data_IF_888367534648
#
_entry.id   IF_888367534648
#
_cell.length_a   1.000
_cell.length_b   1.000
_cell.length_c   1.000
_cell.angle_alpha   90.00
_cell.angle_beta   90.00
_cell.angle_gamma   90.00
#
_symmetry.space_group_name_H-M   'P 1'
#
loop_
_entity.id
_entity.type
_entity.pdbx_description
1 polymer ?
#
# COMPACT_ATOMS: atom_id res chain seq x y z
N UNK A 1 50.58 -24.48 3.14
CA UNK A 1 50.77 -24.86 3.95
C UNK A 1 49.48 -25.20 5.18
N UNK A 2 49.49 -26.06 5.41
CA UNK A 2 49.47 -27.65 5.22
C UNK A 2 48.02 -28.41 5.19
N UNK A 3 47.81 -29.35 4.23
CA UNK A 3 46.29 -29.84 4.36
C UNK A 3 46.44 -31.26 5.75
N UNK A 4 45.41 -31.47 5.99
CA UNK A 4 45.12 -33.10 7.17
C UNK A 4 44.00 -33.42 6.58
N UNK A 5 44.00 -34.34 5.77
CA UNK A 5 42.99 -35.55 5.63
C UNK A 5 43.14 -36.15 6.31
N UNK A 6 42.06 -36.82 7.08
CA UNK A 6 41.78 -38.17 7.69
C UNK A 6 40.33 -39.48 7.05
N UNK A 7 40.92 -40.48 6.35
CA UNK A 7 39.91 -41.13 6.03
C UNK A 7 40.42 -42.77 7.00
N UNK A 8 38.78 -43.25 7.11
CA UNK A 8 38.93 -44.97 7.60
C UNK A 8 37.58 -45.20 7.71
N UNK A 9 36.81 -45.57 6.85
CA UNK A 9 36.66 -47.12 6.16
C UNK A 9 36.80 -48.24 8.03
N UNK A 10 35.49 -48.63 7.83
CA UNK A 10 35.18 -50.16 7.86
C UNK A 10 33.92 -51.33 7.37
N UNK A 11 34.10 -51.92 6.56
CA UNK A 11 33.00 -52.23 6.03
C UNK A 11 32.31 -53.99 6.82
N UNK A 12 31.21 -54.31 6.89
CA UNK A 12 31.01 -55.86 6.71
C UNK A 12 29.38 -55.74 6.26
N UNK A 13 29.27 -57.08 5.17
CA UNK A 13 28.34 -57.41 4.75
C UNK A 13 27.42 -58.48 5.69
N UNK A 14 26.35 -58.88 5.06
CA UNK A 14 25.29 -60.38 5.39
C UNK A 14 23.84 -60.46 4.76
N UNK A 15 23.79 -61.19 3.87
CA UNK A 15 22.57 -61.43 3.01
C UNK A 15 21.35 -61.95 3.84
N UNK A 16 19.91 -62.66 3.67
CA UNK A 16 19.35 -62.54 2.51
C UNK A 16 18.09 -63.32 2.82
N UNK A 17 17.32 -63.60 2.13
CA UNK A 17 16.46 -64.34 1.79
C UNK A 17 15.05 -63.93 0.51
N UNK A 18 15.44 -64.82 -0.36
CA UNK A 18 14.23 -65.14 -1.41
C UNK A 18 12.99 -65.86 -1.24
N UNK A 19 12.37 -64.88 -1.50
CA UNK A 19 10.82 -65.95 -1.41
C UNK A 19 10.10 -65.37 -3.12
N UNK A 20 10.13 -66.74 -3.60
CA UNK A 20 9.11 -67.00 -4.92
C UNK A 20 7.43 -66.80 -4.59
N UNK A 21 6.81 -66.14 -5.18
CA UNK A 21 5.55 -66.21 -5.31
C UNK A 21 4.91 -65.95 -6.48
N UNK A 22 4.49 -67.11 -7.43
CA UNK A 22 4.30 -66.80 -8.98
C UNK A 22 3.00 -66.18 -8.45
N UNK A 23 1.95 -65.30 -9.47
CA UNK A 23 1.00 -65.35 -10.57
C UNK A 23 0.94 -64.38 -10.96
N UNK A 24 0.33 -64.07 -12.29
CA UNK A 24 0.29 -62.90 -13.35
C UNK A 24 -0.99 -62.26 -13.10
N UNK A 25 -0.52 -61.16 -13.01
CA UNK A 25 -1.51 -60.04 -13.55
C UNK A 25 -1.26 -58.76 -14.27
N UNK A 26 -1.31 -58.23 -15.47
CA UNK A 26 -0.95 -56.88 -15.84
C UNK A 26 -0.68 -55.82 -14.73
N UNK A 27 0.62 -54.67 -14.90
CA UNK A 27 0.82 -53.48 -14.76
C UNK A 27 -0.51 -52.29 -14.80
N UNK A 28 -1.47 -52.47 -13.94
CA UNK A 28 -2.31 -51.33 -13.75
C UNK A 28 -1.76 -50.14 -13.23
N UNK A 29 -0.89 -49.49 -14.27
CA UNK A 29 -0.76 -48.19 -13.81
C UNK A 29 -2.04 -47.10 -13.50
N UNK A 30 -2.32 -47.07 -12.91
CA UNK A 30 -3.79 -45.92 -11.96
C UNK A 30 -3.06 -45.67 -11.08
N UNK A 31 -1.86 -45.11 -11.31
CA UNK A 31 -1.74 -43.62 -10.15
C UNK A 31 -3.41 -42.60 -9.90
N UNK A 32 -3.64 -42.55 -9.05
CA UNK A 32 -4.52 -41.91 -8.60
C UNK A 32 -4.58 -40.28 -9.26
N UNK A 33 -5.23 -39.62 -9.52
CA UNK A 33 -4.69 -38.05 -9.78
C UNK A 33 -4.74 -37.37 -8.70
N UNK A 34 -3.26 -36.83 -8.86
CA UNK A 34 -2.60 -36.10 -7.84
C UNK A 34 -3.75 -35.24 -7.85
N UNK A 35 -4.61 -34.81 -6.74
CA UNK A 35 -5.63 -33.80 -6.39
C UNK A 35 -4.84 -32.97 -6.50
N UNK A 36 -4.78 -32.00 -7.63
CA UNK A 36 -4.42 -30.59 -7.29
C UNK A 36 -5.92 -29.55 -6.48
N UNK A 37 -5.58 -29.59 -5.61
CA UNK A 37 -6.43 -29.05 -4.35
C UNK A 37 -5.80 -27.44 -5.11
N UNK A 38 -6.63 -27.21 -6.21
CA UNK A 38 -6.78 -25.36 -6.43
C UNK A 38 -6.44 -24.43 -5.43
N UNK A 39 -5.22 -23.93 -5.52
CA UNK A 39 -4.94 -23.09 -4.19
C UNK A 39 -5.80 -21.89 -3.99
N UNK A 40 -6.28 -21.76 -3.41
CA UNK A 40 -7.54 -20.95 -3.36
C UNK A 40 -7.56 -19.81 -3.63
N UNK A 41 -8.26 -19.21 -4.32
CA UNK A 41 -8.16 -17.70 -4.91
C UNK A 41 -7.87 -16.96 -3.52
N UNK A 42 -7.44 -15.48 -3.55
CA UNK A 42 -7.48 -14.77 -2.41
C UNK A 42 -9.17 -13.86 -2.62
N UNK A 43 -9.78 -14.06 -3.38
CA UNK A 43 -10.98 -13.21 -3.46
C UNK A 43 -11.81 -14.40 -2.73
N UNK A 44 -11.73 -15.57 -3.09
CA UNK A 44 -12.64 -16.74 -2.65
C UNK A 44 -11.78 -17.15 -1.22
N UNK A 45 -10.93 -16.45 -0.73
CA UNK A 45 -11.06 -16.70 0.98
C UNK A 45 -11.23 -15.87 1.45
N UNK A 46 -11.21 -14.84 1.18
CA UNK A 46 -12.02 -12.89 1.88
C UNK A 46 -13.44 -13.33 1.58
N UNK A 47 -14.15 -13.94 0.65
CA UNK A 47 -15.27 -14.69 1.01
C UNK A 47 -15.58 -15.92 2.05
N UNK A 48 -14.74 -16.50 2.06
CA UNK A 48 -15.12 -18.02 2.44
C UNK A 48 -14.96 -17.27 4.40
N UNK A 49 -13.92 -16.79 4.35
CA UNK A 49 -13.42 -15.86 6.21
C UNK A 49 -14.46 -14.58 5.88
N UNK A 50 -15.61 -13.94 5.13
CA UNK A 50 -16.25 -13.08 5.52
C UNK A 50 -15.68 -11.91 5.55
N UNK A 51 -14.52 -11.72 5.45
CA UNK A 51 -13.40 -10.63 5.82
C UNK A 51 -12.23 -10.19 4.67
N UNK A 52 -12.53 -9.04 4.76
CA UNK A 52 -11.46 -7.91 4.16
C UNK A 52 -10.27 -7.03 5.07
N UNK A 53 -9.18 -7.38 4.87
CA UNK A 53 -8.13 -6.82 5.90
C UNK A 53 -7.63 -5.58 5.39
N UNK A 54 -7.52 -4.54 5.77
CA UNK A 54 -7.15 -3.55 4.80
C UNK A 54 -6.66 -2.60 6.07
N UNK A 55 -5.22 -3.13 4.92
CA UNK A 55 -3.75 -1.89 5.26
C UNK A 55 -3.82 -0.10 5.46
N UNK A 56 -3.83 0.45 6.32
CA UNK A 56 -4.43 1.85 6.34
C UNK A 56 -3.56 2.74 7.76
N UNK A 57 -2.92 3.72 7.24
CA UNK A 57 -2.40 4.38 8.47
C UNK A 57 -2.83 4.68 9.69
N UNK A 58 -4.80 5.08 9.50
CA UNK A 58 -5.14 5.77 10.71
C UNK A 58 -4.65 7.56 11.26
N UNK A 59 -3.20 7.94 10.63
CA UNK A 59 -2.88 9.45 10.97
C UNK A 59 -2.79 10.44 9.66
N UNK A 60 -3.48 9.65 8.93
CA UNK A 60 -3.42 10.78 7.24
C UNK A 60 -4.71 11.37 7.21
N UNK A 61 -4.93 12.83 7.59
CA UNK A 61 -6.55 13.25 7.62
C UNK A 61 -6.07 13.98 5.99
N UNK A 62 -7.44 14.16 4.86
CA UNK A 62 -8.73 13.80 5.67
C UNK A 62 -8.79 12.29 5.02
N UNK A 63 -7.78 11.40 4.62
CA UNK A 63 -8.20 9.79 4.27
C UNK A 63 -8.22 8.94 4.87
N UNK A 64 -7.37 8.84 5.96
CA UNK A 64 -7.37 7.98 6.77
C UNK A 64 -6.93 8.47 8.34
N UNK A 65 -7.95 8.09 9.39
CA UNK A 65 -7.26 9.74 10.19
C UNK A 65 -8.97 9.07 11.59
N UNK A 66 -8.57 9.37 12.82
CA UNK A 66 -9.03 9.39 14.01
C UNK A 66 -10.00 10.53 14.11
N UNK A 67 -11.78 10.57 13.80
CA UNK A 67 -12.37 11.47 14.50
C UNK A 67 -12.24 11.90 16.03
N UNK A 68 -12.62 13.17 16.40
CA UNK A 68 -12.97 13.84 17.73
C UNK A 68 -13.14 12.49 18.52
N UNK A 69 -14.25 11.32 18.06
CA UNK A 69 -14.61 10.44 19.01
C UNK A 69 -13.45 9.04 19.08
N UNK A 70 -12.75 9.19 18.38
CA UNK A 70 -11.59 8.32 17.98
C UNK A 70 -12.15 6.78 17.66
N UNK A 71 -12.81 7.28 16.18
CA UNK A 71 -13.48 6.05 15.63
C UNK A 71 -12.35 6.36 14.90
N UNK A 72 -11.86 5.29 13.78
CA UNK A 72 -11.27 5.51 12.33
C UNK A 72 -11.94 6.18 11.26
N UNK A 73 -12.08 7.09 10.49
CA UNK A 73 -12.47 7.51 9.58
C UNK A 73 -12.10 8.00 8.22
N UNK A 74 -12.65 8.34 7.41
CA UNK A 74 -11.35 9.04 6.43
C UNK A 74 -12.22 8.53 5.41
N UNK A 75 -11.69 9.45 3.99
CA UNK A 75 -12.01 9.22 2.50
C UNK A 75 -11.68 7.80 2.16
N UNK A 76 -10.61 7.38 2.61
CA UNK A 76 -10.38 6.11 2.01
C UNK A 76 -10.90 4.50 2.18
N UNK A 77 -10.80 4.67 3.93
CA UNK A 77 -11.46 3.71 5.03
C UNK A 77 -12.84 4.27 4.43
N UNK A 78 -14.20 5.45 4.49
CA UNK A 78 -15.09 5.03 3.83
C UNK A 78 -15.33 4.22 2.21
N UNK A 79 -14.29 4.86 0.82
CA UNK A 79 -14.77 3.85 -0.08
C UNK A 79 -14.00 2.60 0.26
N UNK A 80 -13.23 1.89 1.02
CA UNK A 80 -12.96 0.43 1.36
C UNK A 80 -14.32 -0.23 2.22
N UNK A 81 -14.98 0.63 3.07
CA UNK A 81 -15.71 -0.48 3.40
C UNK A 81 -16.92 -0.35 2.37
N UNK A 82 -17.63 0.82 1.07
CA UNK A 82 -18.35 0.75 0.82
C UNK A 82 -18.53 -0.62 -0.20
N UNK A 83 -16.89 -0.87 -0.69
CA UNK A 83 -16.04 -1.85 -1.62
C UNK A 83 -16.44 -3.28 -0.98
N UNK A 84 -16.42 -3.27 0.55
CA UNK A 84 -16.58 -4.40 1.23
C UNK A 84 -17.39 -4.66 1.34
N UNK A 85 -18.60 -3.99 1.45
CA UNK A 85 -19.82 -4.06 1.81
C UNK A 85 -20.35 -4.79 -0.07
N UNK A 86 -20.15 -4.24 -0.80
CA UNK A 86 -20.22 -4.94 -2.17
C UNK A 86 -19.94 -6.44 -2.63
N UNK A 87 -18.87 -6.49 -1.92
CA UNK A 87 -18.18 -7.80 -2.08
C UNK A 87 -19.02 -8.90 -0.90
N UNK A 88 -20.23 -7.96 -0.34
CA UNK A 88 -20.34 -9.23 1.20
C UNK A 88 -19.81 -9.58 2.10
N UNK A 89 -18.52 -8.38 2.33
CA UNK A 89 -17.53 -9.02 3.37
C UNK A 89 -16.97 -7.99 4.76
N UNK A 90 -17.14 -8.00 5.73
CA UNK A 90 -16.78 -7.08 6.87
C UNK A 90 -15.27 -6.28 6.27
N UNK A 91 -15.04 -5.40 6.30
CA UNK A 91 -13.97 -4.40 5.96
C UNK A 91 -13.11 -4.69 8.00
N UNK A 92 -11.84 -5.03 7.96
CA UNK A 92 -11.42 -5.62 8.81
C UNK A 92 -9.77 -4.70 8.40
N UNK A 93 -9.76 -3.26 9.46
CA UNK A 93 -8.73 -2.00 9.47
C UNK A 93 -7.44 -2.78 10.30
N UNK A 94 -6.23 -2.61 9.93
CA UNK A 94 -5.19 -2.95 10.42
C UNK A 94 -4.11 -1.70 10.42
N UNK A 95 -4.37 -0.88 11.40
CA UNK A 95 -3.02 0.37 11.40
C UNK A 95 -2.08 -0.10 11.37
N UNK A 96 -1.54 0.39 10.13
CA UNK A 96 0.38 0.42 10.10
C UNK A 96 1.02 1.64 9.45
N UNK A 97 2.22 2.10 10.35
CA UNK A 97 2.60 3.23 9.82
C UNK A 97 3.34 3.16 8.05
N UNK A 98 3.67 3.74 7.56
CA UNK A 98 3.22 3.90 6.38
C UNK A 98 5.14 3.42 5.82
N UNK A 99 6.41 3.67 6.39
CA UNK A 99 7.57 2.78 5.71
C UNK A 99 7.35 1.10 6.52
N UNK A 100 6.29 0.58 7.08
CA UNK A 100 5.83 -0.74 7.23
C UNK A 100 4.95 -1.57 5.91
N UNK A 101 4.30 -0.77 5.46
CA UNK A 101 2.67 -0.85 5.30
C UNK A 101 3.11 -2.01 3.88
N UNK A 102 3.79 -1.76 2.94
CA UNK A 102 4.48 -2.61 2.14
C UNK A 102 4.56 -4.10 2.24
N UNK A 103 5.53 -3.77 3.60
CA UNK A 103 6.07 -5.21 4.27
C UNK A 103 4.85 -6.11 5.05
N UNK A 104 4.54 -5.37 5.60
CA UNK A 104 2.67 -5.80 5.35
C UNK A 104 2.16 -6.60 4.62
N UNK A 105 1.87 -5.68 3.49
CA UNK A 105 1.06 -6.92 2.57
C UNK A 105 1.95 -7.67 2.18
N UNK A 106 3.15 -7.66 1.94
CA UNK A 106 4.23 -8.39 1.76
C UNK A 106 4.21 -10.33 2.51
N UNK A 107 3.94 -9.76 4.08
CA UNK A 107 3.54 -10.74 4.84
C UNK A 107 2.52 -11.55 4.88
N UNK A 108 1.29 -10.74 3.93
CA UNK A 108 -0.06 -10.94 4.70
C UNK A 108 -0.96 -10.68 5.82
N UNK A 109 -0.20 -9.35 6.38
CA UNK A 109 -0.80 -9.29 7.31
C UNK A 109 -1.95 -8.80 7.35
N UNK A 110 -2.31 -8.44 6.55
CA UNK A 110 -4.05 -7.58 5.79
C UNK A 110 -3.76 -7.98 4.04
N UNK A 111 -4.86 -7.93 3.53
CA UNK A 111 -4.97 -8.74 2.08
C UNK A 111 -5.38 -7.58 1.05
N UNK A 112 -5.35 -5.72 1.44
CA UNK A 112 -5.21 -4.78 0.70
C UNK A 112 -4.48 -3.55 1.00
N UNK A 113 -3.87 -2.47 0.63
CA UNK A 113 -3.89 -1.38 1.30
C UNK A 113 -5.14 -0.76 0.67
N UNK A 114 -5.24 0.36 1.53
CA UNK A 114 -6.15 1.81 1.31
C UNK A 114 -5.85 2.85 2.23
N UNK A 115 -4.75 3.46 1.41
CA UNK A 115 -4.56 4.55 1.86
C UNK A 115 -3.38 5.45 0.94
N UNK A 116 -4.02 6.18 -0.39
CA UNK A 116 -3.44 7.14 -1.32
C UNK A 116 -2.35 6.18 -1.88
N UNK A 117 -2.62 4.83 -2.09
CA UNK A 117 -1.27 4.87 -3.34
C UNK A 117 -1.07 5.18 -4.50
N UNK A 118 -0.11 5.68 -4.99
CA UNK A 118 -0.01 6.50 -6.13
C UNK A 118 0.19 4.95 -6.62
N UNK A 119 -0.34 4.88 -7.97
CA UNK A 119 0.02 3.92 -9.17
C UNK A 119 0.85 3.94 -9.94
N UNK A 120 2.19 3.60 -10.28
CA UNK A 120 3.60 3.84 -10.52
C UNK A 120 3.98 2.64 -11.34
N UNK A 121 4.64 2.29 -12.41
CA UNK A 121 5.03 1.09 -13.50
C UNK A 121 6.04 0.60 -12.08
N UNK A 122 7.34 0.87 -11.54
CA UNK A 122 7.89 0.41 -10.72
C UNK A 122 6.93 -0.46 -9.97
N UNK A 123 5.71 -0.24 -9.54
CA UNK A 123 4.89 -0.77 -8.28
C UNK A 123 3.72 -1.88 -8.96
N UNK A 124 3.69 -1.45 -10.36
CA UNK A 124 2.84 -2.36 -11.07
C UNK A 124 3.49 -3.65 -11.37
N UNK A 125 4.68 -4.01 -11.52
CA UNK A 125 5.51 -4.59 -11.14
C UNK A 125 5.66 -5.84 -10.26
N UNK A 126 5.48 -4.99 -9.28
CA UNK A 126 5.79 -6.13 -7.79
C UNK A 126 4.16 -6.44 -7.36
N UNK A 127 3.55 -5.48 -7.78
CA UNK A 127 1.63 -5.29 -6.88
C UNK A 127 0.63 -5.53 -8.16
N UNK A 128 -0.18 -5.78 -7.54
CA UNK A 128 -1.43 -5.56 -8.58
C UNK A 128 -2.74 -4.28 -7.67
N UNK A 129 -3.27 -3.87 -8.79
CA UNK A 129 -3.73 -2.80 -8.37
C UNK A 129 -5.67 -3.15 -8.41
N UNK A 130 -6.41 -1.83 -7.87
CA UNK A 130 -7.57 -1.98 -8.67
C UNK A 130 -7.81 -0.66 -9.60
N UNK A 131 -9.04 -0.35 -10.12
CA UNK A 131 -8.91 0.65 -11.10
C UNK A 131 -8.65 1.94 -9.64
N UNK A 132 -8.26 3.10 -10.25
CA UNK A 132 -8.36 4.15 -9.29
C UNK A 132 -9.60 4.63 -8.42
N UNK A 133 -9.78 4.95 -7.47
CA UNK A 133 -10.41 5.60 -7.13
C UNK A 133 -10.36 7.50 -6.67
N UNK A 134 -9.47 7.78 -6.34
CA UNK A 134 -9.08 9.24 -6.56
C UNK A 134 -7.92 9.84 -7.61
N UNK A 135 -7.63 10.70 -7.73
CA UNK A 135 -6.76 11.68 -8.27
C UNK A 135 -6.43 13.12 -7.77
N UNK A 136 -5.08 12.78 -7.61
CA UNK A 136 -4.61 14.41 -6.63
C UNK A 136 -3.31 14.67 -6.80
N UNK A 137 -2.89 16.16 -6.37
CA UNK A 137 -1.67 16.53 -7.07
C UNK A 137 -0.38 16.81 -5.44
N UNK A 138 0.48 16.49 -6.31
CA UNK A 138 2.08 16.53 -5.56
C UNK A 138 1.93 18.00 -4.97
N UNK A 139 2.12 18.60 -3.97
CA UNK A 139 2.71 20.03 -3.72
C UNK A 139 3.78 20.26 -2.90
N UNK A 140 4.31 21.18 -2.85
CA UNK A 140 5.52 21.17 -1.96
C UNK A 140 5.21 22.19 -1.16
N UNK A 141 5.84 22.21 -0.04
CA UNK A 141 5.32 22.78 1.08
C UNK A 141 6.77 23.23 1.89
N UNK A 142 6.51 24.74 2.35
CA UNK A 142 7.70 25.06 2.95
C UNK A 142 7.17 26.16 4.16
N UNK A 143 7.81 26.74 5.09
CA UNK A 143 7.54 27.56 5.97
C UNK A 143 7.18 28.81 5.71
N UNK A 144 6.17 29.61 6.09
CA UNK A 144 5.58 30.61 5.72
C UNK A 144 6.58 31.87 5.38
N UNK A 145 7.50 32.01 6.19
CA UNK A 145 8.92 32.79 6.14
C UNK A 145 9.77 32.66 5.36
N UNK A 146 10.33 31.36 4.33
CA UNK A 146 10.55 30.87 3.62
C UNK A 146 10.30 31.74 1.95
N UNK A 147 11.80 32.50 1.36
CA UNK A 147 11.16 33.13 0.36
C UNK A 147 12.10 32.82 -0.76
N UNK A 148 12.51 31.81 -0.35
CA UNK A 148 13.74 31.54 -2.00
C UNK A 148 12.93 30.08 -2.66
N UNK A 149 12.37 29.39 -1.69
CA UNK A 149 11.95 28.23 -2.67
C UNK A 149 10.49 28.19 -3.65
N UNK A 150 10.87 28.39 -4.58
CA UNK A 150 9.15 28.64 -5.11
C UNK A 150 8.59 27.68 -6.65
N UNK A 151 9.38 26.68 -6.49
CA UNK A 151 9.32 25.27 -7.28
C UNK A 151 9.85 24.33 -7.38
N UNK A 152 9.62 22.74 -7.38
CA UNK A 152 10.72 22.14 -6.90
C UNK A 152 11.92 21.58 -7.52
N UNK A 153 12.32 22.04 -8.59
CA UNK A 153 13.94 22.41 -9.02
C UNK A 153 14.50 23.17 -7.91
N UNK A 154 14.26 23.78 -6.58
CA UNK A 154 14.64 24.83 -6.25
C UNK A 154 14.92 23.96 -4.63
N UNK A 155 14.73 22.75 -4.91
CA UNK A 155 15.61 21.68 -3.38
C UNK A 155 16.47 21.19 -3.39
N UNK A 156 16.85 21.37 -4.49
CA UNK A 156 18.09 20.69 -4.43
C UNK A 156 19.41 21.40 -3.05
N UNK A 157 19.61 20.27 -2.47
CA UNK A 157 20.31 20.24 -1.32
C UNK A 157 19.55 20.74 -0.25
N UNK A 158 18.31 20.96 -0.01
CA UNK A 158 17.38 21.45 1.06
C UNK A 158 17.14 19.70 2.16
N UNK A 159 17.04 20.40 3.29
CA UNK A 159 16.04 19.05 3.75
C UNK A 159 14.66 18.90 3.79
N UNK A 160 14.44 18.12 3.33
CA UNK A 160 12.87 17.20 2.78
C UNK A 160 12.87 16.29 3.86
N UNK A 161 11.60 16.65 4.46
CA UNK A 161 11.14 15.50 5.63
C UNK A 161 10.37 14.87 5.27
N UNK A 162 10.26 13.40 4.97
CA UNK A 162 9.62 12.32 3.98
C UNK A 162 9.45 11.29 4.82
N UNK A 163 8.22 10.13 4.72
CA UNK A 163 8.38 8.85 4.75
C UNK A 163 9.29 8.40 3.59
N UNK A 164 10.43 7.41 4.08
CA UNK A 164 11.09 7.27 3.13
C UNK A 164 10.62 6.32 2.05
N UNK A 165 9.80 5.65 1.67
CA UNK A 165 9.20 4.47 0.88
C UNK A 165 7.77 5.76 -0.13
N UNK A 166 7.53 6.80 0.46
CA UNK A 166 6.89 7.53 -0.74
C UNK A 166 7.18 7.88 -1.65
N UNK A 167 5.79 8.02 -2.49
CA UNK A 167 6.01 8.82 -4.06
C UNK A 167 7.29 10.22 -3.95
N UNK A 168 6.22 10.92 -2.62
CA UNK A 168 6.98 11.95 -1.99
C UNK A 168 8.42 12.16 -2.27
N UNK A 169 9.03 11.28 -1.37
CA UNK A 169 10.50 11.23 -0.95
C UNK A 169 11.37 11.20 -2.31
N UNK A 170 10.45 9.98 -3.37
CA UNK A 170 11.36 9.55 -4.63
C UNK A 170 11.12 11.04 -5.29
N UNK A 171 9.93 12.07 -5.41
CA UNK A 171 10.29 13.25 -5.95
C UNK A 171 10.82 14.15 -5.78
N UNK A 172 10.94 13.98 -4.33
CA UNK A 172 12.03 14.85 -3.44
C UNK A 172 13.29 14.88 -4.03
N UNK A 173 14.13 13.28 -3.90
CA UNK A 173 14.94 12.83 -4.10
C UNK A 173 15.55 13.17 -5.63
N UNK A 174 14.48 12.98 -6.61
CA UNK A 174 14.64 13.05 -7.91
C UNK A 174 14.67 14.57 -8.57
N UNK A 175 14.80 15.69 -7.37
CA UNK A 175 14.95 17.07 -7.10
C UNK A 175 16.49 17.42 -6.61
N UNK A 176 16.70 16.79 -6.17
CA UNK A 176 17.99 16.78 -5.44
C UNK A 176 17.88 17.09 -3.98
N UNK A 177 17.04 16.88 -3.44
CA UNK A 177 16.88 17.15 -1.69
C UNK A 177 16.83 16.23 -1.17
N UNK A 178 17.67 16.42 0.00
CA UNK A 178 18.48 15.23 1.22
C UNK A 178 17.35 15.03 1.81
N UNK A 179 16.68 13.91 2.09
CA UNK A 179 15.57 13.32 3.06
C UNK A 179 16.08 12.98 4.21
N UNK A 180 14.93 13.79 5.10
CA UNK A 180 14.82 13.83 6.83
C UNK A 180 14.10 12.69 7.00
N UNK A 181 13.85 10.99 7.02
CA UNK A 181 12.87 10.59 7.68
C UNK A 181 12.11 10.75 9.02
N UNK A 182 10.76 11.04 8.44
CA UNK A 182 9.59 10.87 9.18
C UNK A 182 8.70 9.89 9.29
N UNK A 183 7.63 9.79 10.38
CA UNK A 183 6.90 8.68 10.22
C UNK A 183 5.44 9.08 9.42
N UNK A 184 5.43 10.54 9.40
CA UNK A 184 4.28 11.58 8.15
C UNK A 184 4.31 12.38 8.17
N UNK A 185 3.06 12.85 7.53
CA UNK A 185 2.62 14.28 7.39
C UNK A 185 2.66 15.32 8.16
N UNK A 186 2.13 14.99 9.21
CA UNK A 186 2.14 15.53 10.85
C UNK A 186 3.23 16.02 11.31
N UNK A 187 4.56 14.71 11.56
CA UNK A 187 5.62 15.02 12.03
C UNK A 187 6.89 15.77 10.70
N UNK A 188 6.43 15.37 9.38
CA UNK A 188 7.21 16.27 8.44
C UNK A 188 6.63 18.40 8.51
N UNK A 189 5.28 18.25 8.74
CA UNK A 189 5.05 20.14 9.21
C UNK A 189 5.09 19.85 10.49
N UNK A 190 5.38 19.85 11.68
CA UNK A 190 6.12 19.76 12.63
C UNK A 190 7.40 20.55 12.57
N UNK A 191 8.43 19.69 11.74
CA UNK A 191 9.78 20.03 11.49
C UNK A 191 9.48 20.71 10.67
N UNK A 192 9.10 21.33 9.66
CA UNK A 192 8.80 22.70 8.64
C UNK A 192 8.45 23.91 10.06
N UNK A 193 8.00 23.64 10.62
CA UNK A 193 7.41 24.56 11.77
C UNK A 193 8.37 24.90 12.81
N UNK A 194 9.02 24.21 12.98
CA UNK A 194 10.32 23.92 14.15
C UNK A 194 11.54 24.29 13.07
N UNK A 195 11.55 25.09 12.09
CA UNK A 195 12.84 25.12 11.21
C UNK A 195 14.10 23.81 11.16
N UNK A 196 13.47 22.61 11.56
CA UNK A 196 14.36 21.45 11.33
C UNK A 196 14.48 20.39 9.75
N UNK A 197 13.40 20.66 9.05
CA UNK A 197 13.43 20.80 8.19
C UNK A 197 13.16 21.59 7.03
N UNK A 198 13.62 22.19 5.84
CA UNK A 198 13.18 23.76 4.94
C UNK A 198 12.16 23.27 4.50
N UNK A 199 11.31 21.81 3.77
CA UNK A 199 10.39 21.77 2.59
C UNK A 199 9.90 19.93 2.96
N UNK A 200 8.62 19.80 2.67
CA UNK A 200 8.22 18.60 2.69
C UNK A 200 7.23 18.42 1.40
N UNK A 201 7.57 17.58 0.53
CA UNK A 201 6.10 17.04 -0.50
C UNK A 201 5.13 16.74 -0.23
N UNK A 202 3.92 16.61 -0.46
CA UNK A 202 2.80 15.63 0.00
C UNK A 202 1.43 15.79 -0.79
N UNK A 203 -0.06 15.20 -0.48
CA UNK A 203 -1.29 15.35 -1.03
C UNK A 203 -1.71 17.13 -0.98
N UNK A 204 -2.10 17.50 -2.24
CA UNK A 204 -2.57 18.54 -2.38
C UNK A 204 -4.23 18.65 -1.31
N UNK A 205 -5.02 17.63 -1.29
CA UNK A 205 -5.93 17.78 -0.27
C UNK A 205 -5.86 17.03 1.43
N UNK A 206 -4.57 16.66 1.33
CA UNK A 206 -4.06 16.79 2.92
C UNK A 206 -3.52 18.14 3.68
N UNK A 207 -2.56 18.84 2.53
CA UNK A 207 -2.52 20.10 3.23
C UNK A 207 -3.32 20.86 3.36
N UNK A 208 -4.17 21.04 1.98
CA UNK A 208 -5.41 22.00 2.51
C UNK A 208 -6.37 21.84 3.31
N UNK A 209 -6.72 20.54 4.02
CA UNK A 209 -7.63 20.23 5.06
C UNK A 209 -6.31 19.94 6.31
N UNK A 210 -5.41 20.55 6.23
CA UNK A 210 -4.80 20.39 7.48
C UNK A 210 -4.85 22.09 7.31
N UNK A 211 -4.30 22.90 6.95
CA UNK A 211 -4.67 24.65 6.56
C UNK A 211 -6.01 25.08 7.22
N UNK A 212 -7.10 23.94 6.53
CA UNK A 212 -8.56 24.47 6.75
C UNK A 212 -8.57 24.73 8.60
N UNK A 213 -7.75 22.94 9.19
CA UNK A 213 -8.19 22.77 10.19
C UNK A 213 -7.39 24.20 11.28
N UNK A 214 -5.58 24.30 10.55
CA UNK A 214 -5.36 25.08 11.07
C UNK A 214 -4.52 26.42 10.45
N UNK A 215 -5.27 26.97 10.33
CA UNK A 215 -5.29 28.37 9.65
C UNK A 215 -3.78 29.60 9.90
N UNK A 216 -3.72 29.23 10.85
CA UNK A 216 -2.72 29.95 11.84
C UNK A 216 -1.47 29.14 11.61
N UNK A 217 -1.25 27.93 11.35
CA UNK A 217 -0.11 26.90 10.70
C UNK A 217 0.90 27.74 10.13
N UNK A 218 2.38 27.90 10.22
CA UNK A 218 3.60 28.61 10.02
C UNK A 218 4.38 27.78 8.27
N UNK A 219 3.50 27.31 7.78
CA UNK A 219 3.43 26.42 6.69
C UNK A 219 2.71 26.91 4.78
N UNK A 220 3.41 27.00 3.94
CA UNK A 220 2.57 27.42 2.95
C UNK A 220 2.74 26.43 1.57
N UNK A 221 1.97 26.29 0.53
CA UNK A 221 2.34 25.79 -0.50
C UNK A 221 2.76 26.68 -1.31
N UNK A 222 3.97 26.05 -2.21
CA UNK A 222 4.75 27.05 -2.76
C UNK A 222 5.00 26.52 -4.25
N UNK A 223 4.62 24.92 -4.59
CA UNK A 223 4.19 24.84 -5.51
C UNK A 223 3.35 23.87 -5.70
N UNK A 224 2.93 23.03 -6.94
CA UNK A 224 1.80 22.10 -7.17
C UNK A 224 2.52 21.59 -8.45
N UNK A 225 2.00 19.89 -8.66
CA UNK A 225 2.50 19.27 -9.95
C UNK A 225 1.38 19.73 -11.06
N UNK A 226 1.48 19.67 -12.27
CA UNK A 226 0.76 20.03 -13.34
C UNK A 226 -0.48 18.88 -13.08
N UNK A 227 -0.14 17.23 -13.50
CA UNK A 227 -0.83 16.49 -13.59
C UNK A 227 -1.24 15.52 -11.91
N UNK A 228 -2.68 15.26 -12.29
CA UNK A 228 -2.88 14.19 -10.78
C UNK A 228 -2.48 13.17 -11.25
N UNK A 229 -2.23 12.73 -9.81
CA UNK A 229 -1.84 11.10 -9.75
C UNK A 229 -2.77 10.36 -9.04
N UNK A 230 -3.44 9.35 -9.98
CA UNK A 230 -3.80 8.13 -9.57
C UNK A 230 -3.76 7.47 -8.61
N UNK A 231 -4.42 6.98 -7.21
CA UNK A 231 -4.30 6.02 -5.91
C UNK A 231 -5.49 5.07 -6.60
N UNK A 232 -4.98 4.11 -6.09
CA UNK A 232 -5.85 3.01 -6.10
C UNK A 232 -5.63 2.26 -4.85
N UNK A 233 -5.91 0.90 -4.80
CA UNK A 233 -6.24 0.07 -3.83
C UNK A 233 -4.82 -0.81 -4.19
N UNK A 234 -4.11 -1.26 -3.15
CA UNK A 234 -3.03 -1.92 -3.75
C UNK A 234 -2.77 -3.37 -3.26
N UNK A 235 -2.58 -4.49 -4.29
CA UNK A 235 -2.30 -5.93 -3.61
C UNK A 235 -1.27 -6.60 -3.90
N UNK A 236 -0.92 -7.73 -3.23
CA UNK A 236 -0.05 -8.74 -3.52
C UNK A 236 -0.27 -9.44 -5.33
N UNK A 237 1.00 -9.11 -5.72
CA UNK A 237 1.10 -9.97 -7.13
C UNK A 237 0.19 -11.48 -7.48
N UNK A 238 -0.26 -11.41 -8.25
CA UNK A 238 -1.58 -12.59 -8.44
C UNK A 238 -2.68 -12.48 -7.67
N UNK A 239 -3.12 -11.36 -6.81
CA UNK A 239 -4.36 -11.12 -6.48
C UNK A 239 -5.45 -10.72 -7.44
N UNK A 240 -4.97 -10.80 -8.43
CA UNK A 240 -6.01 -9.97 -9.94
C UNK A 240 -7.44 -10.38 -9.71
N UNK A 241 -7.82 -11.60 -9.25
CA UNK A 241 -9.38 -11.59 -8.45
C UNK A 241 -9.62 -10.91 -8.11
N UNK A 242 -9.30 -10.77 -6.95
CA UNK A 242 -9.63 -9.85 -5.67
C UNK A 242 -9.39 -7.92 -6.21
N UNK A 243 -8.20 -8.10 -6.71
CA UNK A 243 -8.37 -6.30 -7.73
C UNK A 243 -9.06 -6.07 -8.73
N UNK A 244 -9.91 -7.09 -9.45
CA UNK A 244 -10.60 -7.27 -10.55
C UNK A 244 -12.56 -6.90 -10.00
N UNK A 245 -12.65 -7.82 -8.64
CA UNK A 245 -13.72 -7.44 -8.29
C UNK A 245 -13.68 -6.15 -7.30
N UNK A 246 -12.45 -5.90 -6.63
CA UNK A 246 -12.62 -4.30 -5.92
C UNK A 246 -13.10 -3.81 -7.02
N UNK A 247 -12.26 -3.36 -8.35
CA UNK A 247 -12.15 -2.47 -9.98
C UNK A 247 -14.09 -2.35 -10.22
N UNK A 248 -14.53 -3.25 -10.29
CA UNK A 248 -15.80 -3.79 -10.54
C UNK A 248 -16.85 -2.93 -9.16
N UNK A 249 -16.57 -3.08 -7.72
CA UNK A 249 -17.23 -2.54 -7.02
C UNK A 249 -17.01 -0.71 -7.06
N UNK A 250 -15.75 -0.71 -7.68
CA UNK A 250 -15.57 0.91 -7.66
C UNK A 250 -16.17 1.77 -9.32
N UNK A 251 -16.02 0.89 -10.20
CA UNK A 251 -17.16 0.98 -11.41
C UNK A 251 -18.33 1.25 -11.14
N UNK A 252 -19.52 0.41 -9.95
CA UNK A 252 -20.44 0.13 -9.43
C UNK A 252 -21.03 1.32 -8.44
N UNK A 253 -19.74 1.59 -7.99
CA UNK A 253 -20.23 3.51 -7.34
C UNK A 253 -20.17 4.62 -7.66
N UNK A 254 -19.14 4.11 -9.01
CA UNK A 254 -18.99 5.52 -9.96
C UNK A 254 -20.40 5.38 -10.80
N UNK A 255 -21.09 4.41 -11.32
CA UNK A 255 -22.08 4.26 -11.77
C UNK A 255 -23.72 4.86 -10.90
N UNK A 256 -23.38 4.83 -9.57
CA UNK A 256 -24.67 4.70 -8.85
C UNK A 256 -24.53 6.39 -8.28
N UNK A 257 -23.40 6.97 -8.69
CA UNK A 257 -22.83 8.17 -7.39
C UNK A 257 -22.77 7.81 -6.13
N UNK A 258 -22.35 6.97 -5.72
CA UNK A 258 -21.95 6.69 -4.22
C UNK A 258 -20.51 7.04 -4.22
N UNK A 259 -19.68 6.81 -5.09
CA UNK A 259 -18.24 7.64 -4.84
C UNK A 259 -17.99 9.08 -4.96
N UNK A 260 -19.01 9.49 -6.00
CA UNK A 260 -19.01 11.21 -5.91
C UNK A 260 -19.38 11.69 -4.82
N UNK A 261 -20.63 10.87 -4.31
CA UNK A 261 -21.15 11.53 -2.78
C UNK A 261 -20.52 11.59 -1.66
N UNK A 262 -19.36 10.55 -1.77
CA UNK A 262 -18.25 10.33 -0.87
C UNK A 262 -17.20 10.98 -0.55
N UNK A 263 -16.59 10.80 -2.24
CA UNK A 263 -15.57 12.41 -2.40
C UNK A 263 -16.32 13.80 -2.32
N UNK A 264 -17.95 14.42 -2.30
CA UNK A 264 -18.07 15.41 -2.34
C UNK A 264 -18.16 15.90 -0.72
N UNK A 265 -18.53 14.81 -0.07
CA UNK A 265 -18.33 14.60 1.64
C UNK A 265 -17.00 15.25 2.34
N UNK A 266 -15.75 14.76 1.77
CA UNK A 266 -14.55 15.10 2.11
C UNK A 266 -13.84 16.04 1.90
N UNK A 267 -14.56 16.40 0.54
CA UNK A 267 -13.33 17.68 -0.30
C UNK A 267 -14.63 18.62 -1.10
N UNK A 268 -15.52 18.44 -0.68
CA UNK A 268 -16.35 19.45 -1.45
C UNK A 268 -16.15 19.45 -3.33
N UNK A 269 -15.69 18.50 -3.28
CA UNK A 269 -15.77 18.11 -5.00
C UNK A 269 -15.51 17.09 -5.40
N UNK A 270 -15.60 16.34 -6.64
CA UNK A 270 -15.60 14.78 -7.12
C UNK A 270 -13.94 14.35 -7.54
N UNK A 271 -13.34 13.97 -6.47
CA UNK A 271 -12.13 13.53 -6.94
C UNK A 271 -11.27 12.38 -7.56
N UNK A 272 -12.92 11.97 -8.00
CA UNK A 272 -12.47 10.17 -8.41
C UNK A 272 -12.25 10.08 -10.07
N UNK A 273 -12.39 11.13 -10.78
CA UNK A 273 -12.16 11.24 -12.54
C UNK A 273 -11.37 12.47 -12.32
#
# INVERSE_FOLDING_TARGET
MKKLIYSALISSVLLGIVGCGTSGSQPNNTTPPADQAATQSLLEKVKADKKLVIGTEGTYSPFTFHDQSGALTGYDVEVASEVAKRLGVEPVFQETQWDAMFAGLDSKRFDVIANQVGVRPDRQEKYDFSKPYSYSYSVLVTNKSNTTVKDFKDIKGLKAGQSMTSNYADLARSNGAEIVAVEGFNQAIDLIASNRVDVSLNDNLTVLDYLKQKPDAPIKIVAKSEEGQPTAFMLRKGSTDLADAMSKALDDMQQDGTLKKISEKWFGEDISK
#
